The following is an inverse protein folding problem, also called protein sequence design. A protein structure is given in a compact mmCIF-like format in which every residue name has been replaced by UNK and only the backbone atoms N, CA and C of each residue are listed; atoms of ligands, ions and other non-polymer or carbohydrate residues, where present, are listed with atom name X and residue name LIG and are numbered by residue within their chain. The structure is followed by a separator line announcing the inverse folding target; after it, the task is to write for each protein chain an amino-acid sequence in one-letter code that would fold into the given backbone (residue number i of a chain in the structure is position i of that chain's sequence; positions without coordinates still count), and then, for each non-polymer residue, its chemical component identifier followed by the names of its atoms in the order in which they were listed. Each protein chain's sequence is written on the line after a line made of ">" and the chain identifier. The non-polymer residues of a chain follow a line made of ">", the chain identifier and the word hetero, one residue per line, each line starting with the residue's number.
data_IF_990507087376
#
_entry.id   IF_990507087376
#
_cell.length_a   1.000
_cell.length_b   1.000
_cell.length_c   1.000
_cell.angle_alpha   90.00
_cell.angle_beta   90.00
_cell.angle_gamma   90.00
#
_symmetry.space_group_name_H-M   'P 1'
#
loop_
_entity.id
_entity.type
_entity.pdbx_description
1 polymer ?
#
# COMPACT_ATOMS: atom_id res chain seq x y z
N UNK A 1 -33.85 11.32 14.20
CA UNK A 1 -32.31 11.35 14.97
C UNK A 1 -32.23 12.64 15.37
N UNK A 2 -32.49 12.73 16.15
CA UNK A 2 -32.96 13.60 17.26
C UNK A 2 -31.00 14.27 17.50
N UNK A 3 -30.90 15.82 17.13
CA UNK A 3 -29.61 15.97 17.36
C UNK A 3 -29.86 16.79 18.60
N UNK A 4 -29.09 16.00 19.68
CA UNK A 4 -29.15 16.97 20.80
C UNK A 4 -27.71 17.60 21.36
N UNK A 5 -26.68 17.16 20.30
CA UNK A 5 -25.50 17.62 21.20
C UNK A 5 -24.46 18.29 19.74
N UNK A 6 -23.92 19.17 20.26
CA UNK A 6 -22.94 20.56 19.36
C UNK A 6 -22.24 19.64 18.05
N UNK A 7 -21.45 18.51 18.94
CA UNK A 7 -21.08 17.36 18.04
C UNK A 7 -21.58 17.04 17.19
N UNK A 8 -23.07 15.84 17.11
CA UNK A 8 -23.20 15.54 16.26
C UNK A 8 -23.64 16.46 14.61
N UNK A 9 -23.94 17.83 15.43
CA UNK A 9 -24.07 19.11 14.36
C UNK A 9 -23.05 19.13 13.70
N UNK A 10 -22.00 19.46 14.21
CA UNK A 10 -20.55 19.37 13.37
C UNK A 10 -20.25 18.10 12.31
N UNK A 11 -20.40 16.69 13.32
CA UNK A 11 -20.60 15.64 12.36
C UNK A 11 -21.02 15.24 11.08
N UNK A 12 -22.30 15.83 11.41
CA UNK A 12 -23.30 16.13 10.16
C UNK A 12 -23.44 16.83 9.29
N UNK A 13 -22.68 18.13 9.58
CA UNK A 13 -22.12 18.91 8.33
C UNK A 13 -21.24 18.77 7.72
N UNK A 14 -19.73 18.15 8.20
CA UNK A 14 -18.93 17.91 7.88
C UNK A 14 -18.74 16.72 7.03
N UNK A 15 -19.86 15.56 7.36
CA UNK A 15 -20.45 14.73 6.26
C UNK A 15 -20.87 14.96 4.91
N UNK A 16 -21.78 15.77 5.37
CA UNK A 16 -22.60 16.95 4.33
C UNK A 16 -21.61 17.30 3.15
N UNK A 17 -20.64 18.00 3.84
CA UNK A 17 -19.43 18.72 3.29
C UNK A 17 -18.94 17.68 2.33
N UNK A 18 -18.12 16.75 3.14
CA UNK A 18 -17.49 15.88 2.28
C UNK A 18 -17.64 15.07 1.07
N UNK A 19 -18.93 14.91 1.25
CA UNK A 19 -20.14 14.43 -0.23
C UNK A 19 -20.35 15.36 -1.02
N UNK A 20 -20.95 16.78 -0.57
CA UNK A 20 -21.39 17.17 -1.76
C UNK A 20 -19.81 18.04 -2.58
N UNK A 21 -18.36 17.72 -1.90
CA UNK A 21 -17.19 18.11 -2.07
C UNK A 21 -16.54 17.34 -3.22
N UNK A 22 -16.93 15.58 -2.92
CA UNK A 22 -16.35 14.61 -3.69
C UNK A 22 -17.58 14.63 -4.76
N UNK A 23 -18.83 15.33 -4.82
CA UNK A 23 -19.45 15.08 -6.20
C UNK A 23 -19.43 15.98 -7.07
N UNK A 24 -18.62 17.33 -6.80
CA UNK A 24 -18.56 18.73 -7.12
C UNK A 24 -16.85 17.88 -8.21
N UNK A 25 -16.11 17.26 -7.56
CA UNK A 25 -14.91 17.13 -7.57
C UNK A 25 -15.36 15.91 -9.19
N UNK A 26 -15.94 15.03 -8.81
CA UNK A 26 -16.28 14.17 -10.26
C UNK A 26 -16.71 14.72 -11.55
N UNK A 27 -17.92 16.18 -10.89
CA UNK A 27 -18.59 15.96 -12.14
C UNK A 27 -17.38 17.18 -12.79
N UNK A 28 -16.78 17.60 -12.03
CA UNK A 28 -15.55 18.17 -12.69
C UNK A 28 -14.66 17.53 -13.56
N UNK A 29 -14.62 16.25 -13.12
CA UNK A 29 -13.43 15.19 -13.93
C UNK A 29 -14.54 14.97 -15.15
N UNK A 30 -15.65 14.48 -14.89
CA UNK A 30 -16.33 14.31 -16.37
C UNK A 30 -16.50 15.16 -17.10
N UNK A 31 -16.68 16.37 -16.81
CA UNK A 31 -16.82 17.45 -17.55
C UNK A 31 -15.26 18.02 -18.09
N UNK A 32 -13.94 17.55 -17.90
CA UNK A 32 -13.01 17.61 -18.13
C UNK A 32 -12.64 16.56 -19.49
N UNK A 33 -13.18 15.15 -18.87
CA UNK A 33 -13.14 14.21 -19.75
C UNK A 33 -13.78 14.45 -21.00
N UNK A 34 -14.95 15.57 -20.71
CA UNK A 34 -15.94 15.33 -21.88
C UNK A 34 -15.00 16.36 -22.86
N UNK A 35 -14.71 17.61 -22.45
CA UNK A 35 -14.39 18.38 -22.71
C UNK A 35 -12.49 18.11 -23.60
N UNK A 36 -11.74 17.25 -23.05
CA UNK A 36 -10.55 17.06 -23.72
C UNK A 36 -10.53 15.43 -25.13
N UNK A 37 -11.19 14.99 -24.36
CA UNK A 37 -11.79 13.73 -25.09
C UNK A 37 -11.27 12.52 -23.82
N UNK A 38 -11.81 11.26 -24.05
CA UNK A 38 -11.05 10.19 -23.23
C UNK A 38 -9.58 9.69 -23.00
N UNK A 39 -9.39 9.76 -24.08
CA UNK A 39 -8.33 8.55 -24.86
C UNK A 39 -7.39 9.66 -23.75
N UNK A 40 -7.41 11.44 -24.23
CA UNK A 40 -6.10 12.42 -23.63
C UNK A 40 -6.32 12.32 -21.60
N UNK A 41 -7.69 12.35 -21.66
CA UNK A 41 -8.09 12.24 -20.27
C UNK A 41 -7.28 10.63 -19.41
N UNK A 42 -7.70 9.87 -19.93
CA UNK A 42 -6.63 8.64 -19.10
C UNK A 42 -5.39 8.81 -19.32
N UNK A 43 -4.54 9.28 -20.64
CA UNK A 43 -2.65 9.71 -20.41
C UNK A 43 -2.98 10.59 -19.46
N UNK A 44 -3.10 11.98 -19.74
CA UNK A 44 -3.01 12.73 -18.55
C UNK A 44 -3.62 12.44 -17.03
N UNK A 45 -4.12 11.55 -16.78
CA UNK A 45 -4.61 10.91 -15.28
C UNK A 45 -3.47 9.86 -14.90
N UNK A 46 -2.61 8.99 -16.11
CA UNK A 46 -1.48 8.02 -15.65
C UNK A 46 -0.37 9.14 -15.25
N UNK A 47 -0.20 9.61 -16.14
CA UNK A 47 0.75 10.94 -15.55
C UNK A 47 0.96 10.86 -14.38
N UNK A 48 -0.08 11.06 -13.48
CA UNK A 48 -0.72 11.94 -12.34
C UNK A 48 -1.17 10.75 -11.53
N UNK A 49 -0.33 9.44 -10.85
CA UNK A 49 -1.41 8.90 -10.64
C UNK A 49 -1.77 8.80 -8.98
N UNK A 50 -1.58 10.24 -8.57
CA UNK A 50 -1.56 10.66 -6.84
C UNK A 50 -3.53 11.52 -7.16
N UNK A 51 -3.51 11.83 -8.65
CA UNK A 51 -4.88 12.29 -9.06
C UNK A 51 -6.01 10.90 -9.55
N UNK A 52 -5.62 9.71 -9.89
CA UNK A 52 -6.44 8.92 -10.07
C UNK A 52 -6.48 8.58 -8.77
N UNK A 53 -5.64 8.09 -7.42
CA UNK A 53 -5.80 7.44 -5.71
C UNK A 53 -7.39 8.51 -5.19
N UNK A 54 -7.11 9.88 -5.58
CA UNK A 54 -7.85 10.78 -5.30
C UNK A 54 -9.47 10.75 -5.92
N UNK A 55 -9.19 10.16 -6.92
CA UNK A 55 -10.32 10.88 -8.00
C UNK A 55 -11.38 9.03 -7.52
N UNK A 56 -10.50 7.98 -7.13
CA UNK A 56 -10.56 6.45 -6.74
C UNK A 56 -11.98 6.97 -5.15
N UNK A 57 -10.47 7.77 -4.47
CA UNK A 57 -11.33 8.06 -3.18
C UNK A 57 -12.78 8.84 -2.94
N UNK A 58 -12.74 9.49 -3.73
CA UNK A 58 -14.10 10.29 -4.61
C UNK A 58 -15.40 9.63 -4.84
N UNK A 59 -14.79 8.29 -5.87
CA UNK A 59 -16.09 7.55 -5.99
C UNK A 59 -16.64 6.60 -4.75
N UNK A 60 -15.65 6.33 -4.10
CA UNK A 60 -15.60 5.07 -2.80
C UNK A 60 -16.88 6.33 -2.05
N UNK A 61 -16.58 7.44 -2.00
CA UNK A 61 -17.14 8.48 -0.86
C UNK A 61 -18.61 8.49 -1.28
N UNK A 62 -18.67 8.23 -2.78
CA UNK A 62 -20.29 8.24 -3.06
C UNK A 62 -20.92 7.04 -2.37
N UNK A 63 -20.38 5.81 -2.09
CA UNK A 63 -20.55 4.68 -1.28
C UNK A 63 -21.38 4.56 -0.32
N UNK A 64 -20.86 5.83 0.56
CA UNK A 64 -20.85 5.58 1.85
C UNK A 64 -22.45 5.80 2.30
N UNK A 65 -23.18 7.29 2.04
CA UNK A 65 -24.54 7.44 2.14
C UNK A 65 -25.61 5.65 1.69
N UNK A 66 -25.61 5.26 0.43
CA UNK A 66 -26.02 3.96 0.03
C UNK A 66 -25.92 2.73 1.20
N UNK A 67 -24.79 2.93 1.73
CA UNK A 67 -23.99 2.06 2.97
C UNK A 67 -24.98 2.06 4.24
N UNK A 68 -24.64 3.29 4.46
CA UNK A 68 -25.50 3.99 5.74
C UNK A 68 -27.09 3.50 5.73
N UNK A 69 -28.00 3.96 4.34
CA UNK A 69 -29.47 3.41 4.42
C UNK A 69 -29.65 1.70 4.71
N UNK A 70 -28.23 0.99 4.21
CA UNK A 70 -28.89 -0.27 4.50
C UNK A 70 -28.25 -0.54 5.58
N UNK A 71 -27.75 -0.22 6.32
CA UNK A 71 -27.09 -0.47 8.03
C UNK A 71 -26.45 -1.42 7.81
N UNK A 72 -24.83 -0.88 6.80
CA UNK A 72 -24.03 -2.04 6.63
C UNK A 72 -22.58 -1.16 7.11
N UNK A 73 -22.37 -1.35 8.71
CA UNK A 73 -21.18 -0.47 9.21
C UNK A 73 -19.71 -0.81 9.25
N UNK A 74 -19.74 -2.24 9.17
CA UNK A 74 -18.51 -2.57 9.28
C UNK A 74 -18.00 -2.52 8.17
N UNK A 75 -18.79 -2.45 6.89
CA UNK A 75 -18.10 -1.59 5.42
C UNK A 75 -17.79 -0.88 5.18
N UNK A 76 -18.88 0.25 5.51
CA UNK A 76 -18.37 1.79 6.04
C UNK A 76 -17.05 2.11 6.27
N UNK A 77 -16.79 1.31 7.53
CA UNK A 77 -15.84 1.66 8.64
C UNK A 77 -14.17 1.45 7.67
N UNK A 78 -14.64 0.05 6.70
CA UNK A 78 -13.72 -0.01 5.85
C UNK A 78 -13.42 0.61 5.01
N UNK A 79 -14.50 0.76 3.89
CA UNK A 79 -14.33 2.02 3.08
C UNK A 79 -13.72 3.45 3.55
N UNK A 80 -14.29 4.09 4.65
CA UNK A 80 -13.52 5.02 5.34
C UNK A 80 -11.99 5.06 5.61
N UNK A 81 -11.72 3.64 6.19
CA UNK A 81 -10.24 3.85 6.31
C UNK A 81 -9.34 4.02 4.75
N UNK A 82 -10.06 3.27 3.96
CA UNK A 82 -9.13 3.03 2.81
C UNK A 82 -9.47 4.63 1.70
N UNK A 83 -10.48 5.68 2.17
CA UNK A 83 -10.45 6.85 1.92
C UNK A 83 -10.02 7.76 2.15
N UNK A 84 -9.29 7.29 3.60
CA UNK A 84 -8.08 8.29 4.58
C UNK A 84 -6.60 7.98 3.96
N UNK A 85 -6.34 6.14 3.74
CA UNK A 85 -5.34 6.09 3.31
C UNK A 85 -4.94 6.51 1.67
N UNK A 86 -5.94 6.55 0.77
CA UNK A 86 -5.89 6.73 -0.86
C UNK A 86 -5.77 8.36 -1.09
N UNK A 87 -6.36 9.14 0.07
CA UNK A 87 -6.31 10.31 -0.29
C UNK A 87 -4.94 11.01 0.19
N UNK A 88 -4.23 10.36 1.25
CA UNK A 88 -2.46 10.81 2.16
C UNK A 88 -2.06 11.41 1.32
N UNK A 89 -1.64 10.01 0.07
CA UNK A 89 -0.71 10.55 -1.37
C UNK A 89 -0.78 11.96 -2.00
N UNK A 90 -2.28 12.11 -2.11
CA UNK A 90 -3.06 13.42 -2.71
C UNK A 90 -1.88 14.52 -1.92
N UNK A 91 -1.80 14.94 -0.87
CA UNK A 91 -1.32 15.93 -0.37
C UNK A 91 0.19 16.28 -0.99
N UNK A 92 0.62 15.10 -1.10
CA UNK A 92 2.02 15.36 -1.70
C UNK A 92 1.96 15.41 -2.63
N UNK A 93 1.15 15.69 -3.84
CA UNK A 93 0.63 16.31 -4.76
C UNK A 93 0.73 17.82 -4.56
N UNK A 94 0.44 18.11 -3.82
CA UNK A 94 -0.09 19.90 -3.37
C UNK A 94 1.31 20.08 -2.89
N UNK A 95 1.89 19.78 -2.48
CA UNK A 95 3.35 20.05 -2.21
C UNK A 95 4.37 20.13 -3.07
N UNK A 96 4.34 19.72 -4.46
CA UNK A 96 4.89 19.37 -5.41
C UNK A 96 4.81 21.30 -5.83
N UNK A 97 4.00 22.54 -5.73
CA UNK A 97 3.60 23.65 -6.04
C UNK A 97 5.05 24.45 -5.27
N UNK A 98 5.54 24.04 -4.18
CA UNK A 98 6.55 24.63 -3.13
C UNK A 98 7.85 24.35 -4.12
N UNK A 99 8.61 25.37 -4.31
CA UNK A 99 10.09 25.97 -5.17
C UNK A 99 10.94 24.75 -3.99
N UNK A 100 10.72 24.81 -2.98
CA UNK A 100 11.80 23.78 -2.59
C UNK A 100 11.33 22.22 -1.85
N UNK A 101 10.05 21.96 -1.62
CA UNK A 101 9.81 20.66 -1.47
C UNK A 101 9.26 19.58 -3.04
N UNK A 102 9.39 21.11 -3.81
CA UNK A 102 8.54 19.88 -5.09
C UNK A 102 9.73 18.87 -5.82
N UNK A 103 10.66 19.21 -5.86
CA UNK A 103 12.12 18.43 -6.22
C UNK A 103 11.90 16.94 -5.30
N UNK A 104 11.66 17.04 -4.06
CA UNK A 104 11.31 15.93 -3.36
C UNK A 104 10.85 15.03 -3.23
N UNK A 105 9.05 15.78 -3.74
CA UNK A 105 8.08 14.79 -4.10
C UNK A 105 8.32 14.23 -5.05
N UNK A 106 8.86 15.19 -6.14
CA UNK A 106 9.27 14.37 -7.18
C UNK A 106 10.01 12.91 -7.25
N UNK A 107 11.07 13.25 -6.70
CA UNK A 107 11.97 12.09 -6.21
C UNK A 107 11.47 10.49 -5.74
N UNK A 108 10.60 11.37 -4.25
CA UNK A 108 10.04 9.75 -4.04
C UNK A 108 9.34 8.90 -4.71
N UNK A 109 8.25 10.15 -5.54
CA UNK A 109 7.10 9.22 -6.54
C UNK A 109 8.04 8.58 -7.50
N UNK A 110 9.59 9.33 -7.85
CA UNK A 110 9.92 8.06 -8.91
C UNK A 110 10.57 7.06 -8.22
N UNK A 111 10.98 6.83 -6.92
CA UNK A 111 11.29 5.79 -6.50
C UNK A 111 10.07 4.93 -5.89
N UNK A 112 9.42 5.16 -5.61
CA UNK A 112 7.80 4.64 -5.61
C UNK A 112 7.51 3.68 -6.77
N UNK A 113 7.10 4.79 -8.15
CA UNK A 113 6.58 3.94 -9.12
C UNK A 113 8.03 3.18 -10.15
N UNK A 114 9.10 3.89 -9.55
CA UNK A 114 10.09 2.49 -10.32
C UNK A 114 10.60 1.35 -9.86
N UNK A 115 11.26 1.62 -8.61
CA UNK A 115 11.99 0.39 -7.71
C UNK A 115 10.62 -0.44 -7.19
N UNK A 116 10.41 0.72 -5.67
CA UNK A 116 9.73 0.16 -4.93
C UNK A 116 8.58 -1.26 -5.48
N UNK A 117 8.02 -0.54 -6.10
CA UNK A 117 6.46 -1.83 -6.67
C UNK A 117 7.20 -3.13 -7.62
N UNK A 118 8.09 -2.96 -8.10
CA UNK A 118 8.64 -4.23 -8.48
C UNK A 118 9.48 -4.69 -7.89
N UNK A 119 9.62 -4.82 -6.70
CA UNK A 119 10.20 -5.32 -5.60
C UNK A 119 9.74 -5.74 -4.99
N UNK A 120 8.25 -5.22 -4.63
CA UNK A 120 7.33 -5.40 -3.73
C UNK A 120 6.22 -6.67 -4.55
N UNK A 121 5.89 -6.74 -5.90
CA UNK A 121 5.38 -7.70 -6.89
C UNK A 121 6.07 -9.14 -6.98
N UNK A 122 7.53 -8.59 -7.02
CA UNK A 122 8.27 -10.04 -6.35
C UNK A 122 8.16 -10.84 -5.32
N UNK A 123 8.68 -9.77 -4.22
CA UNK A 123 7.90 -10.27 -2.76
C UNK A 123 6.41 -10.75 -2.52
N UNK A 124 5.81 -10.29 -3.04
CA UNK A 124 4.24 -10.81 -2.67
C UNK A 124 4.10 -11.94 -3.68
N UNK A 125 4.59 -12.26 -4.94
CA UNK A 125 4.77 -13.72 -5.13
C UNK A 125 5.74 -14.61 -4.33
N UNK A 126 6.28 -14.37 -3.25
CA UNK A 126 7.16 -15.12 -2.26
C UNK A 126 6.05 -15.57 -1.01
N UNK A 127 5.67 -14.63 -0.74
CA UNK A 127 4.25 -14.73 0.35
C UNK A 127 3.35 -15.08 -0.32
N UNK A 128 2.61 -15.21 -1.46
CA UNK A 128 2.05 -16.21 -1.56
C UNK A 128 2.17 -17.45 -1.42
N UNK A 129 3.38 -17.54 -2.26
CA UNK A 129 3.66 -19.19 -2.24
C UNK A 129 3.52 -19.92 -0.85
N UNK A 130 4.68 -19.22 0.03
CA UNK A 130 4.76 -19.46 1.28
C UNK A 130 3.61 -19.67 2.22
N UNK A 131 2.56 -18.85 2.40
CA UNK A 131 1.70 -18.56 2.71
C UNK A 131 0.76 -19.64 2.30
N UNK A 132 0.57 -20.70 1.60
CA UNK A 132 0.06 -21.97 0.90
C UNK A 132 0.39 -23.14 1.51
N UNK A 133 1.76 -23.15 1.78
CA UNK A 133 2.67 -24.06 2.48
C UNK A 133 2.14 -23.84 4.18
N UNK A 134 2.27 -22.81 4.26
CA UNK A 134 1.92 -22.44 6.07
C UNK A 134 0.18 -23.03 6.39
N UNK A 135 -0.47 -21.98 5.48
CA UNK A 135 -1.78 -22.92 5.85
C UNK A 135 -1.66 -24.06 5.94
N UNK A 136 -1.80 -25.29 4.81
CA UNK A 136 -1.13 -26.41 5.00
C UNK A 136 -0.60 -27.23 6.35
N UNK A 137 0.42 -26.73 6.82
CA UNK A 137 1.21 -26.60 8.25
C UNK A 137 0.30 -26.55 9.04
N UNK A 138 -0.45 -25.32 9.33
CA UNK A 138 -1.58 -24.90 10.41
C UNK A 138 -2.72 -25.73 10.48
N UNK A 139 -2.78 -26.03 9.74
CA UNK A 139 -4.41 -27.33 8.80
C UNK A 139 -3.95 -28.39 10.26
N UNK A 140 -2.77 -28.21 10.74
CA UNK A 140 -2.72 -29.65 11.88
C UNK A 140 -2.02 -29.23 13.43
N UNK A 141 -2.76 -27.95 13.56
CA UNK A 141 -2.75 -26.91 14.49
C UNK A 141 -3.32 -28.05 15.67
N UNK A 142 -3.08 -27.84 16.84
CA UNK A 142 -3.52 -28.64 18.08
C UNK A 142 -3.20 -27.83 19.32
N UNK A 143 -4.60 -27.51 19.68
CA UNK A 143 -4.33 -26.67 20.97
C UNK A 143 -4.45 -26.97 22.06
N UNK A 144 -3.97 -27.15 23.26
CA UNK A 144 -4.18 -28.11 24.32
C UNK A 144 -4.87 -27.78 25.16
N UNK A 145 -5.73 -26.60 24.74
CA UNK A 145 -6.60 -26.25 25.75
C UNK A 145 -7.82 -26.03 25.22
N UNK A 146 -8.19 -27.02 24.28
CA UNK A 146 -9.47 -27.27 23.44
C UNK A 146 -9.97 -28.57 23.80
N UNK A 147 -10.67 -29.38 24.37
CA UNK A 147 -11.19 -30.44 24.31
C UNK A 147 -11.63 -31.40 23.29
N UNK A 148 -10.97 -32.57 23.23
CA UNK A 148 -11.05 -33.80 21.99
C UNK A 148 -12.19 -33.51 21.13
N UNK A 149 -12.80 -33.14 19.98
CA UNK A 149 -13.62 -33.01 18.98
C UNK A 149 -14.08 -31.32 19.29
N UNK A 150 -13.49 -30.87 19.61
CA UNK A 150 -14.38 -29.16 19.01
C UNK A 150 -12.79 -28.90 18.02
N UNK A 151 -13.87 -28.13 17.05
CA UNK A 151 -13.45 -27.46 15.67
C UNK A 151 -12.37 -26.54 16.56
N UNK A 152 -10.92 -26.45 16.09
CA UNK A 152 -9.68 -25.58 16.55
C UNK A 152 -9.09 -24.55 15.46
N UNK A 153 -10.33 -24.27 14.63
CA UNK A 153 -10.14 -22.99 13.67
C UNK A 153 -10.29 -22.12 14.07
N UNK A 154 -11.08 -21.53 15.54
CA UNK A 154 -11.14 -20.11 15.92
C UNK A 154 -9.88 -19.94 16.35
N UNK A 155 -8.70 -20.77 17.28
CA UNK A 155 -7.77 -20.14 17.76
C UNK A 155 -6.51 -20.82 17.12
N UNK A 156 -6.76 -21.45 15.85
CA UNK A 156 -5.74 -21.22 14.75
C UNK A 156 -5.21 -19.78 14.30
N UNK A 157 -3.87 -19.66 14.51
CA UNK A 157 -3.31 -18.35 14.02
C UNK A 157 -3.63 -17.82 12.28
N UNK A 158 -3.66 -19.15 11.75
CA UNK A 158 -3.72 -19.15 10.36
C UNK A 158 -5.12 -19.96 9.68
N UNK A 159 -5.81 -19.33 10.23
CA UNK A 159 -7.57 -20.56 9.72
C UNK A 159 -7.60 -20.76 7.90
N UNK A 160 -7.72 -19.72 7.13
CA UNK A 160 -8.20 -19.21 6.10
C UNK A 160 -6.50 -19.27 5.35
N UNK A 161 -6.81 -19.53 4.35
CA UNK A 161 -5.65 -18.70 2.87
C UNK A 161 -5.68 -17.55 3.24
N UNK A 162 -6.15 -17.30 2.96
CA UNK A 162 -6.22 -15.46 2.96
C UNK A 162 -5.88 -14.39 4.19
N UNK A 163 -5.75 -15.34 5.58
CA UNK A 163 -5.33 -14.79 6.90
C UNK A 163 -4.12 -15.38 7.17
N UNK A 164 -3.71 -16.73 5.59
CA UNK A 164 -2.05 -16.70 6.17
C UNK A 164 -1.23 -16.23 5.61
N UNK A 165 -1.91 -15.34 4.08
CA UNK A 165 -1.29 -14.07 3.53
C UNK A 165 -0.90 -13.10 4.06
N UNK A 166 -1.76 -12.89 5.19
CA UNK A 166 -1.65 -11.55 5.88
C UNK A 166 -0.86 -11.84 7.47
N UNK A 167 -0.84 -12.71 7.59
CA UNK A 167 0.08 -13.87 8.72
C UNK A 167 1.68 -13.49 8.11
N UNK A 168 1.77 -14.16 7.26
CA UNK A 168 3.46 -14.16 6.67
C UNK A 168 3.50 -12.79 6.38
N UNK A 169 2.55 -11.50 6.23
CA UNK A 169 3.07 -10.62 5.63
C UNK A 169 3.45 -9.62 6.99
N UNK A 170 2.59 -10.02 7.97
CA UNK A 170 3.23 -9.45 9.69
C UNK A 170 3.99 -10.36 10.23
N UNK A 171 4.62 -11.57 10.11
CA UNK A 171 5.89 -12.44 10.37
C UNK A 171 6.94 -11.77 9.45
N UNK A 172 7.03 -11.35 8.41
CA UNK A 172 8.45 -10.78 8.09
C UNK A 172 8.29 -9.38 8.15
N UNK A 173 7.40 -8.44 9.02
CA UNK A 173 7.57 -7.61 9.37
C UNK A 173 8.11 -6.34 10.95
N UNK A 174 8.01 -8.13 11.71
CA UNK A 174 8.74 -8.00 12.92
C UNK A 174 7.94 -8.72 13.88
N UNK A 175 6.94 -9.36 13.43
CA UNK A 175 5.89 -9.70 14.92
C UNK A 175 5.75 -11.23 14.68
N UNK A 176 7.16 -11.82 14.12
CA UNK A 176 6.88 -13.49 14.58
C UNK A 176 7.15 -14.04 16.05
N UNK A 177 7.18 -13.33 16.95
CA UNK A 177 7.58 -14.44 18.04
C UNK A 177 6.40 -15.57 18.42
N UNK A 178 4.91 -14.72 18.25
CA UNK A 178 3.47 -15.46 18.47
C UNK A 178 3.65 -16.35 17.44
N UNK A 179 4.23 -16.32 16.62
CA UNK A 179 3.60 -17.45 15.15
C UNK A 179 5.11 -18.63 15.07
N UNK A 180 6.53 -18.07 15.80
CA UNK A 180 7.01 -18.85 15.94
C UNK A 180 6.87 -20.13 16.91
N UNK A 181 6.30 -19.44 18.20
CA UNK A 181 5.76 -20.78 19.06
C UNK A 181 4.68 -21.53 18.67
N UNK A 182 3.96 -21.07 18.13
CA UNK A 182 2.71 -21.49 17.21
C UNK A 182 3.26 -22.73 16.65
N UNK A 183 4.20 -22.70 15.86
CA UNK A 183 5.03 -23.61 15.04
C UNK A 183 5.32 -25.28 16.27
N UNK A 184 5.11 -25.09 17.42
CA UNK A 184 5.36 -26.13 18.22
C UNK A 184 4.40 -26.88 18.73
N UNK A 185 3.10 -25.90 18.20
CA UNK A 185 1.65 -26.53 18.56
C UNK A 185 1.01 -27.56 17.01
N UNK A 186 2.01 -27.68 16.01
CA UNK A 186 1.69 -28.15 14.82
C UNK A 186 2.27 -29.46 14.57
N UNK A 187 1.72 -30.73 14.33
CA UNK A 187 2.51 -31.97 13.94
C UNK A 187 3.84 -31.76 12.93
N UNK A 188 3.92 -30.98 12.06
CA UNK A 188 4.75 -30.60 11.23
C UNK A 188 6.07 -29.48 12.06
N UNK A 189 6.32 -29.47 13.34
CA UNK A 189 7.41 -28.65 13.83
C UNK A 189 8.62 -28.03 13.28
N UNK A 190 9.54 -29.01 12.77
CA UNK A 190 10.64 -29.47 12.29
C UNK A 190 10.38 -28.72 10.72
N UNK A 191 9.27 -28.70 9.81
CA UNK A 191 9.14 -28.07 8.84
C UNK A 191 9.39 -26.65 8.48
N UNK A 192 8.11 -26.78 9.51
CA UNK A 192 7.46 -25.15 9.54
C UNK A 192 8.84 -24.05 10.08
N UNK A 193 9.54 -24.66 11.44
CA UNK A 193 11.17 -23.64 11.52
C UNK A 193 11.71 -23.82 10.49
N UNK A 194 12.04 -24.98 9.53
CA UNK A 194 12.98 -25.01 8.45
C UNK A 194 12.87 -23.92 7.35
N UNK A 195 11.22 -23.96 7.24
CA UNK A 195 10.28 -23.03 6.28
C UNK A 195 10.98 -21.50 6.67
N UNK A 196 10.73 -21.36 7.57
CA UNK A 196 10.48 -19.91 8.20
C UNK A 196 12.12 -19.33 8.09
N UNK A 197 13.15 -19.72 8.40
CA UNK A 197 14.62 -20.32 8.16
C UNK A 197 14.66 -19.11 6.96
N UNK A 198 13.97 -20.13 5.60
CA UNK A 198 14.14 -20.09 4.19
C UNK A 198 13.54 -18.89 4.33
N UNK A 199 12.29 -18.59 4.40
CA UNK A 199 11.94 -17.73 4.06
C UNK A 199 12.39 -16.38 4.65
N UNK A 200 12.69 -16.32 5.92
CA UNK A 200 13.44 -14.57 5.91
C UNK A 200 14.48 -14.71 5.88
N UNK A 201 15.57 -15.44 5.15
CA UNK A 201 16.70 -15.13 4.30
C UNK A 201 16.24 -14.46 3.12
N UNK A 202 15.50 -15.20 2.30
CA UNK A 202 14.75 -14.54 1.17
C UNK A 202 14.33 -13.15 1.39
N UNK A 203 13.35 -12.90 1.98
CA UNK A 203 12.45 -11.45 2.81
C UNK A 203 14.09 -10.66 3.11
N UNK A 204 15.16 -10.96 3.70
CA UNK A 204 16.42 -10.36 3.92
C UNK A 204 17.09 -9.37 3.14
N UNK A 205 17.15 -10.68 1.67
CA UNK A 205 17.54 -10.66 0.29
C UNK A 205 17.09 -9.91 -0.13
N UNK A 206 15.72 -9.82 -0.61
CA UNK A 206 14.74 -9.11 -1.15
C UNK A 206 14.69 -7.68 -0.28
N UNK A 207 14.47 -7.65 0.80
CA UNK A 207 14.78 -6.30 1.39
C UNK A 207 16.31 -5.65 1.22
N UNK A 208 17.27 -6.31 1.24
CA UNK A 208 18.75 -5.36 1.03
C UNK A 208 18.83 -5.26 -0.68
N UNK A 209 17.98 -6.38 -1.63
CA UNK A 209 17.78 -5.90 -3.04
C UNK A 209 17.36 -4.65 -3.13
N UNK A 210 15.92 -4.22 -2.54
CA UNK A 210 15.22 -3.03 -2.30
C UNK A 210 16.17 -1.83 -1.99
N UNK A 211 16.93 -1.93 -0.87
CA UNK A 211 17.63 -0.72 -0.49
C UNK A 211 19.50 -0.64 -1.05
N UNK A 212 19.69 -1.70 -1.69
CA UNK A 212 20.60 -1.68 -3.35
C UNK A 212 19.97 -0.82 -4.77
N UNK A 213 18.61 -0.94 -4.96
CA UNK A 213 18.33 -0.65 -6.25
C UNK A 213 17.96 1.03 -5.88
N UNK A 214 17.56 1.13 -4.55
CA UNK A 214 17.65 2.52 -4.28
C UNK A 214 18.17 3.36 -3.89
N UNK A 215 19.95 3.17 -3.63
CA UNK A 215 20.89 3.19 -3.24
C UNK A 215 21.67 3.77 -5.03
N UNK A 216 21.37 2.34 -6.15
CA UNK A 216 22.02 2.28 -7.22
C UNK A 216 21.41 3.74 -8.40
N UNK A 217 20.22 3.44 -8.18
CA UNK A 217 19.76 4.36 -8.70
C UNK A 217 19.63 6.14 -8.72
N UNK A 218 20.48 6.27 -6.90
CA UNK A 218 20.94 7.42 -6.76
C UNK A 218 22.37 7.57 -7.37
N UNK A 219 23.11 6.27 -7.25
CA UNK A 219 24.58 6.60 -7.67
C UNK A 219 24.36 6.66 -9.32
N UNK A 220 23.40 5.76 -10.32
CA UNK A 220 23.97 6.68 -11.55
C UNK A 220 22.94 7.67 -11.67
N UNK A 221 21.90 8.34 -10.77
CA UNK A 221 21.66 10.12 -11.46
C UNK A 221 22.68 11.01 -10.85
N UNK A 222 23.55 10.65 -9.73
CA UNK A 222 25.13 11.03 -9.75
C UNK A 222 26.25 10.64 -10.90
N UNK A 223 26.26 9.32 -10.83
CA UNK A 223 27.16 9.97 -12.06
C UNK A 223 27.21 10.25 -13.24
N UNK A 224 25.69 10.67 -14.04
CA UNK A 224 25.16 11.21 -14.45
C UNK A 224 25.86 12.73 -14.84
N UNK A 225 25.42 13.23 -13.43
CA UNK A 225 25.33 14.35 -13.77
C UNK A 225 27.06 15.07 -13.52
N UNK A 226 27.86 14.07 -12.86
CA UNK A 226 29.40 13.88 -13.18
C UNK A 226 29.60 13.93 -14.76
N UNK A 227 29.08 12.89 -15.18
CA UNK A 227 29.73 12.69 -16.48
C UNK A 227 29.06 14.26 -17.38
N UNK A 228 28.30 15.14 -16.71
CA UNK A 228 27.61 16.43 -17.61
C UNK A 228 28.61 16.97 -17.03
N UNK A 229 28.96 17.12 -16.15
CA UNK A 229 30.28 18.19 -15.91
C UNK A 229 31.28 18.21 -16.19
N UNK A 230 31.69 16.74 -16.57
CA UNK A 230 33.31 16.42 -17.35
C UNK A 230 32.84 17.11 -18.70
N UNK A 231 31.76 17.23 -19.47
CA UNK A 231 31.44 16.95 -20.67
C UNK A 231 31.30 18.66 -20.80
N UNK A 232 31.18 19.27 -20.13
CA UNK A 232 30.76 21.19 -19.50
C UNK A 232 32.57 21.54 -19.54
N UNK A 233 32.94 20.62 -18.88
CA UNK A 233 34.49 21.39 -18.40
C UNK A 233 35.11 21.05 -20.24
N UNK A 234 35.03 19.93 -20.74
CA UNK A 234 35.66 19.79 -21.84
C UNK A 234 35.73 20.46 -22.88
N UNK A 235 34.51 20.95 -22.84
CA UNK A 235 33.85 21.92 -24.02
C UNK A 235 34.38 23.53 -23.85
N UNK A 236 34.12 23.98 -22.34
CA UNK A 236 34.90 25.23 -21.85
C UNK A 236 36.48 25.17 -22.35
N UNK A 237 37.28 23.73 -22.16
CA UNK A 237 38.88 24.04 -22.69
C UNK A 237 38.54 23.97 -24.35
N UNK A 238 37.91 23.51 -24.65
CA UNK A 238 38.03 23.55 -26.39
C UNK A 238 37.58 24.61 -26.81
N UNK A 239 36.63 25.43 -26.27
CA UNK A 239 36.64 26.97 -26.67
C UNK A 239 37.55 27.92 -26.26
N UNK A 240 38.13 27.98 -25.63
CA UNK A 240 39.05 28.92 -25.02
C UNK A 240 40.48 28.73 -25.36
N UNK A 241 40.56 27.83 -26.51
CA UNK A 241 41.90 27.29 -27.07
C UNK A 241 41.90 27.73 -28.32
#
# INVERSE_FOLDING_TARGET
>A
MAVHSTDDLIRMGSEVGMFVGAFLYLLAAVREAGFLGTQMFIENLAIAPARVMFLFSCLLMMTIPPLRLTCYDKAEDIIAVIIMLTTCPYFLFFCRGFKTVGPFVVMIYRMVMGDLLRFVSIYMVFVMGFSQAYYVIFLSYDNPLTPEGIDDSVLNPMPTPTESIMAMFLMSVNTFTDYYTAFDKTSHTLVAKFCFIVFMVIVAILLVNMLIAMMGNTYQKIAETRNEWQRQVSWMYITFM
#
